data_IF_195090737148
#
_entry.id   IF_195090737148
#
_cell.length_a   1.000
_cell.length_b   1.000
_cell.length_c   1.000
_cell.angle_alpha   90.00
_cell.angle_beta   90.00
_cell.angle_gamma   90.00
#
_symmetry.space_group_name_H-M   'P 1'
#
loop_
_entity.id
_entity.type
_entity.pdbx_description
1 polymer ?
2 non-polymer ?
3 non-polymer ?
4 non-polymer ?
5 non-polymer ?
6 non-polymer ?
7 non-polymer ?
8 water ?
#
# COMPACT_ATOMS: atom_id res chain seq x y z
N UNK A 4 -31.00 7.84 6.32
CA UNK A 4 -30.33 9.13 6.22
C UNK A 4 -28.91 8.94 5.72
N UNK A 5 -28.67 7.81 5.07
CA UNK A 5 -27.31 7.45 4.67
C UNK A 5 -26.91 8.17 3.40
N UNK A 6 -25.59 8.23 3.17
CA UNK A 6 -25.07 8.96 2.01
C UNK A 6 -25.17 8.16 0.72
N UNK A 7 -25.04 6.84 0.80
CA UNK A 7 -25.19 5.99 -0.39
C UNK A 7 -26.67 5.74 -0.67
N UNK A 8 -27.08 5.92 -1.92
CA UNK A 8 -28.49 5.64 -2.24
C UNK A 8 -28.75 4.15 -2.36
N UNK A 9 -27.69 3.36 -2.56
CA UNK A 9 -27.78 1.90 -2.50
C UNK A 9 -26.37 1.34 -2.25
N UNK A 10 -26.32 0.16 -1.64
CA UNK A 10 -25.07 -0.42 -1.17
C UNK A 10 -24.44 -1.26 -2.29
N UNK A 11 -24.08 -0.56 -3.37
CA UNK A 11 -23.50 -1.17 -4.57
C UNK A 11 -22.44 -0.26 -5.15
N UNK A 12 -21.68 -0.80 -6.11
CA UNK A 12 -20.70 0.04 -6.82
C UNK A 12 -21.40 1.21 -7.51
N UNK A 13 -22.58 0.97 -8.09
CA UNK A 13 -23.31 2.08 -8.71
C UNK A 13 -23.67 3.15 -7.71
N UNK A 14 -24.08 2.74 -6.50
CA UNK A 14 -24.34 3.70 -5.45
C UNK A 14 -23.11 4.51 -5.09
N UNK A 15 -21.95 3.85 -5.01
CA UNK A 15 -20.72 4.58 -4.69
C UNK A 15 -20.38 5.58 -5.78
N UNK A 16 -20.52 5.19 -7.05
CA UNK A 16 -20.17 6.10 -8.13
C UNK A 16 -21.08 7.32 -8.16
N UNK A 17 -22.39 7.13 -7.95
CA UNK A 17 -23.28 8.28 -7.87
C UNK A 17 -22.90 9.20 -6.71
N UNK A 18 -22.50 8.60 -5.58
CA UNK A 18 -22.06 9.40 -4.45
C UNK A 18 -20.80 10.17 -4.78
N UNK A 19 -19.86 9.53 -5.48
CA UNK A 19 -18.59 10.19 -5.82
C UNK A 19 -18.80 11.40 -6.71
N UNK A 20 -19.78 11.35 -7.60
CA UNK A 20 -20.04 12.47 -8.49
C UNK A 20 -21.06 13.45 -7.92
N UNK A 21 -21.51 13.24 -6.69
CA UNK A 21 -22.32 14.20 -5.97
C UNK A 21 -21.44 15.23 -5.27
N UNK A 22 -22.07 16.34 -4.86
CA UNK A 22 -21.37 17.42 -4.18
C UNK A 22 -20.87 17.01 -2.80
N UNK A 23 -21.43 15.94 -2.24
CA UNK A 23 -21.05 15.51 -0.90
C UNK A 23 -19.69 14.85 -0.85
N UNK A 24 -19.17 14.36 -1.97
CA UNK A 24 -17.95 13.54 -1.96
C UNK A 24 -16.84 14.34 -2.60
N UNK A 25 -15.94 14.85 -1.78
CA UNK A 25 -14.82 15.65 -2.24
C UNK A 25 -13.45 15.06 -1.90
N UNK A 26 -13.35 14.25 -0.84
CA UNK A 26 -12.05 13.79 -0.35
C UNK A 26 -12.04 12.29 -0.14
N UNK A 27 -11.16 11.61 -0.84
CA UNK A 27 -11.09 10.16 -0.84
C UNK A 27 -9.77 9.73 -0.19
N UNK A 28 -9.86 8.81 0.76
CA UNK A 28 -8.67 8.13 1.30
C UNK A 28 -8.66 6.73 0.73
N UNK A 29 -7.54 6.33 0.17
CA UNK A 29 -7.33 4.98 -0.32
C UNK A 29 -6.47 4.24 0.69
N UNK A 30 -6.87 3.01 1.01
CA UNK A 30 -6.08 2.10 1.82
C UNK A 30 -5.74 0.92 0.93
N UNK A 31 -4.46 0.70 0.64
CA UNK A 31 -4.14 -0.32 -0.35
C UNK A 31 -3.07 -1.25 0.19
N UNK A 32 -3.10 -2.49 -0.29
CA UNK A 32 -2.15 -3.46 0.16
C UNK A 32 -1.64 -4.34 -0.97
N UNK A 33 -1.10 -5.50 -0.60
CA UNK A 33 -0.37 -6.30 -1.56
C UNK A 33 -1.22 -6.73 -2.73
N UNK A 34 -2.55 -6.75 -2.55
CA UNK A 34 -3.42 -7.22 -3.61
C UNK A 34 -3.53 -6.29 -4.79
N UNK A 35 -3.05 -5.05 -4.68
CA UNK A 35 -3.02 -4.17 -5.85
C UNK A 35 -1.73 -4.30 -6.62
N UNK A 36 -0.77 -5.10 -6.14
CA UNK A 36 0.48 -5.24 -6.87
C UNK A 36 0.74 -6.67 -7.36
N UNK A 37 -0.11 -7.64 -6.98
CA UNK A 37 0.08 -9.00 -7.46
C UNK A 37 -0.07 -9.07 -8.98
N UNK A 38 -1.00 -8.31 -9.53
CA UNK A 38 -1.13 -8.33 -10.99
C UNK A 38 0.01 -7.62 -11.71
N UNK A 39 0.87 -6.90 -10.97
CA UNK A 39 2.11 -6.34 -11.51
C UNK A 39 3.27 -7.32 -11.39
N UNK A 40 2.99 -8.52 -10.89
CA UNK A 40 4.00 -9.55 -10.79
C UNK A 40 4.77 -9.57 -9.49
N UNK A 41 4.26 -8.88 -8.46
CA UNK A 41 4.93 -8.78 -7.16
C UNK A 41 4.14 -9.59 -6.15
N UNK A 42 4.63 -10.75 -5.72
CA UNK A 42 3.87 -11.58 -4.79
C UNK A 42 3.78 -10.92 -3.43
N UNK A 43 2.75 -11.32 -2.68
CA UNK A 43 2.53 -10.85 -1.31
C UNK A 43 3.50 -11.57 -0.37
N UNK A 44 4.63 -10.92 -0.03
CA UNK A 44 5.63 -11.60 0.78
C UNK A 44 5.17 -11.85 2.21
N UNK A 45 4.08 -11.22 2.64
CA UNK A 45 3.55 -11.44 3.98
C UNK A 45 2.65 -12.67 4.05
N UNK A 46 2.21 -13.19 2.90
CA UNK A 46 1.39 -14.39 2.88
C UNK A 46 2.25 -15.62 3.18
N UNK A 47 1.86 -16.44 4.16
CA UNK A 47 2.61 -17.70 4.37
C UNK A 47 2.56 -18.61 3.16
N UNK A 48 1.45 -18.60 2.42
CA UNK A 48 1.29 -19.41 1.22
C UNK A 48 2.24 -18.98 0.10
N UNK A 49 2.90 -17.83 0.22
CA UNK A 49 3.92 -17.43 -0.73
C UNK A 49 5.17 -18.29 -0.62
N UNK A 50 5.52 -18.70 0.60
CA UNK A 50 6.67 -19.56 0.81
C UNK A 50 7.96 -18.86 1.12
N UNK A 51 7.90 -17.66 1.71
CA UNK A 51 9.12 -16.96 2.10
C UNK A 51 9.91 -17.76 3.13
N UNK A 52 9.20 -18.42 4.05
CA UNK A 52 9.85 -19.06 5.19
C UNK A 52 10.56 -20.35 4.81
N UNK A 53 10.05 -21.10 3.84
CA UNK A 53 10.79 -22.25 3.34
C UNK A 53 11.95 -21.86 2.43
N UNK A 54 11.88 -20.68 1.81
CA UNK A 54 12.97 -20.21 0.96
C UNK A 54 14.23 -19.93 1.76
N UNK A 55 14.09 -19.58 3.04
CA UNK A 55 15.24 -19.26 3.89
C UNK A 55 15.98 -20.56 4.23
N UNK A 56 17.25 -20.64 3.86
CA UNK A 56 17.96 -21.92 3.96
C UNK A 56 19.30 -21.81 4.69
N UNK A 57 20.36 -21.45 3.96
CA UNK A 57 21.72 -21.44 4.50
C UNK A 57 21.92 -20.35 5.55
N UNK A 58 20.93 -19.50 5.78
CA UNK A 58 21.05 -18.38 6.71
C UNK A 58 20.76 -18.92 8.10
N UNK A 59 21.80 -19.15 8.90
CA UNK A 59 21.62 -19.77 10.20
C UNK A 59 20.86 -18.86 11.15
N UNK A 60 19.64 -18.51 10.77
CA UNK A 60 18.85 -17.56 11.53
C UNK A 60 18.53 -18.15 12.91
N UNK A 61 18.76 -17.41 14.00
CA UNK A 61 18.30 -17.90 15.32
C UNK A 61 16.79 -18.14 15.38
N UNK A 62 16.04 -17.71 14.37
CA UNK A 62 14.61 -17.82 14.20
C UNK A 62 14.26 -17.25 12.84
N UNK A 63 13.38 -17.91 12.07
CA UNK A 63 13.07 -17.44 10.71
C UNK A 63 12.72 -15.96 10.60
N UNK A 64 12.09 -15.38 11.63
CA UNK A 64 11.73 -13.97 11.60
C UNK A 64 12.93 -13.04 11.75
N UNK A 65 14.14 -13.58 12.00
CA UNK A 65 15.30 -12.72 12.18
C UNK A 65 15.57 -11.88 10.93
N UNK A 66 15.28 -12.41 9.73
CA UNK A 66 15.58 -11.68 8.50
C UNK A 66 14.75 -10.40 8.40
N UNK A 67 13.67 -10.28 9.17
CA UNK A 67 12.87 -9.07 9.21
C UNK A 67 13.21 -8.18 10.41
N UNK A 68 14.11 -8.62 11.29
CA UNK A 68 14.39 -7.88 12.52
C UNK A 68 15.57 -6.91 12.36
N UNK A 69 15.40 -5.71 12.92
CA UNK A 69 16.40 -4.67 12.74
C UNK A 69 17.70 -5.02 13.45
N UNK A 70 17.65 -5.58 14.66
CA UNK A 70 18.91 -5.81 15.36
C UNK A 70 19.71 -6.90 14.66
N UNK A 71 19.04 -7.92 14.14
CA UNK A 71 19.76 -8.94 13.37
C UNK A 71 20.32 -8.35 12.09
N UNK A 72 19.53 -7.56 11.36
CA UNK A 72 20.02 -6.89 10.16
C UNK A 72 21.32 -6.14 10.46
N UNK A 73 21.36 -5.41 11.58
CA UNK A 73 22.50 -4.52 11.82
C UNK A 73 23.77 -5.31 12.14
N UNK A 74 23.63 -6.51 12.69
CA UNK A 74 24.80 -7.35 12.92
C UNK A 74 25.12 -8.26 11.74
N UNK A 75 24.08 -8.73 11.04
CA UNK A 75 24.22 -9.71 9.95
C UNK A 75 23.33 -9.27 8.80
N UNK A 76 23.76 -8.30 7.99
CA UNK A 76 22.90 -7.79 6.91
C UNK A 76 22.91 -8.64 5.66
N UNK A 77 23.86 -9.56 5.52
CA UNK A 77 23.98 -10.31 4.27
C UNK A 77 22.76 -11.15 3.93
N UNK A 78 22.13 -11.87 4.87
CA UNK A 78 20.91 -12.59 4.47
C UNK A 78 19.84 -11.68 3.89
N UNK A 79 19.56 -10.56 4.53
CA UNK A 79 18.54 -9.64 4.00
C UNK A 79 18.85 -9.27 2.55
N UNK A 80 20.10 -8.87 2.28
CA UNK A 80 20.43 -8.36 0.97
C UNK A 80 20.45 -9.46 -0.09
N UNK A 81 20.73 -10.70 0.32
CA UNK A 81 20.59 -11.82 -0.60
C UNK A 81 19.12 -12.08 -0.91
N UNK A 82 18.26 -12.04 0.11
CA UNK A 82 16.82 -12.18 -0.12
C UNK A 82 16.31 -11.07 -1.00
N UNK A 83 16.79 -9.83 -0.78
CA UNK A 83 16.35 -8.72 -1.61
C UNK A 83 16.71 -8.96 -3.08
N UNK A 84 17.90 -9.51 -3.35
CA UNK A 84 18.25 -9.79 -4.74
C UNK A 84 17.33 -10.85 -5.34
N UNK A 85 17.02 -11.88 -4.55
CA UNK A 85 16.15 -12.95 -5.03
C UNK A 85 14.73 -12.45 -5.29
N UNK A 86 14.25 -11.51 -4.48
CA UNK A 86 12.89 -11.02 -4.58
C UNK A 86 12.75 -9.79 -5.45
N UNK A 87 13.84 -9.22 -5.94
CA UNK A 87 13.79 -7.95 -6.67
C UNK A 87 12.92 -8.10 -7.91
N UNK A 88 11.85 -7.30 -8.05
CA UNK A 88 10.98 -7.43 -9.21
C UNK A 88 11.72 -7.24 -10.52
N UNK A 89 11.28 -7.98 -11.55
CA UNK A 89 11.91 -7.83 -12.85
C UNK A 89 11.49 -6.61 -13.62
N UNK A 90 10.38 -5.99 -13.24
CA UNK A 90 9.91 -4.76 -13.86
C UNK A 90 9.00 -4.07 -12.85
N UNK A 91 8.84 -2.76 -13.01
CA UNK A 91 7.99 -1.98 -12.11
C UNK A 91 6.93 -1.27 -12.94
N UNK A 92 5.86 -1.98 -13.21
CA UNK A 92 4.77 -1.50 -14.04
C UNK A 92 3.53 -1.42 -13.18
N UNK A 93 3.13 -0.23 -12.72
CA UNK A 93 1.96 -0.14 -11.83
C UNK A 93 0.71 -0.64 -12.53
N UNK A 94 -0.28 -1.01 -11.73
CA UNK A 94 -1.51 -1.62 -12.22
C UNK A 94 -2.59 -0.59 -12.52
N UNK A 95 -3.69 -1.07 -13.09
CA UNK A 95 -4.85 -0.20 -13.28
C UNK A 95 -5.24 0.45 -11.97
N UNK A 96 -5.13 -0.29 -10.87
CA UNK A 96 -5.49 0.24 -9.57
C UNK A 96 -4.58 1.41 -9.16
N UNK A 97 -3.28 1.28 -9.42
CA UNK A 97 -2.38 2.40 -9.13
C UNK A 97 -2.72 3.63 -9.96
N UNK A 98 -2.99 3.45 -11.26
CA UNK A 98 -3.27 4.61 -12.09
C UNK A 98 -4.64 5.19 -11.82
N UNK A 99 -5.59 4.38 -11.34
CA UNK A 99 -6.85 4.91 -10.87
C UNK A 99 -6.63 5.93 -9.75
N UNK A 100 -5.72 5.64 -8.80
CA UNK A 100 -5.43 6.65 -7.79
C UNK A 100 -4.74 7.88 -8.35
N UNK A 101 -3.92 7.72 -9.38
CA UNK A 101 -3.38 8.90 -10.05
C UNK A 101 -4.50 9.76 -10.65
N UNK A 102 -5.54 9.12 -11.20
CA UNK A 102 -6.67 9.88 -11.71
C UNK A 102 -7.38 10.62 -10.59
N UNK A 103 -7.57 9.95 -9.44
CA UNK A 103 -8.15 10.64 -8.30
C UNK A 103 -7.35 11.88 -7.95
N UNK A 104 -6.02 11.75 -7.94
CA UNK A 104 -5.13 12.89 -7.71
C UNK A 104 -5.35 13.98 -8.76
N UNK A 105 -5.42 13.60 -10.04
CA UNK A 105 -5.54 14.59 -11.11
C UNK A 105 -6.81 15.41 -10.98
N UNK A 106 -7.86 14.79 -10.49
CA UNK A 106 -9.17 15.38 -10.35
C UNK A 106 -9.37 16.05 -9.00
N UNK A 107 -8.32 16.13 -8.19
CA UNK A 107 -8.38 16.81 -6.92
C UNK A 107 -9.18 16.09 -5.85
N UNK A 108 -9.41 14.78 -6.00
CA UNK A 108 -10.19 14.00 -5.06
C UNK A 108 -9.35 13.23 -4.06
N UNK A 109 -8.05 13.10 -4.28
CA UNK A 109 -7.24 12.22 -3.45
C UNK A 109 -6.74 12.96 -2.21
N UNK A 110 -7.29 12.61 -1.04
CA UNK A 110 -6.78 13.17 0.21
C UNK A 110 -5.48 12.48 0.59
N UNK A 111 -5.45 11.15 0.53
CA UNK A 111 -4.24 10.43 0.88
C UNK A 111 -4.39 8.99 0.43
N UNK A 112 -3.25 8.37 0.12
CA UNK A 112 -3.17 6.93 -0.08
C UNK A 112 -2.27 6.35 1.01
N UNK A 113 -2.86 5.52 1.86
CA UNK A 113 -2.12 4.72 2.83
C UNK A 113 -1.81 3.37 2.20
N UNK A 114 -0.53 2.96 2.21
CA UNK A 114 -0.16 1.73 1.54
C UNK A 114 0.66 0.84 2.47
N UNK A 115 0.39 -0.46 2.37
CA UNK A 115 1.22 -1.46 3.02
C UNK A 115 2.39 -1.89 2.16
N UNK A 116 2.47 -1.40 0.93
CA UNK A 116 3.45 -1.92 -0.02
C UNK A 116 4.75 -1.13 0.01
N UNK A 117 5.82 -1.86 -0.30
CA UNK A 117 7.18 -1.33 -0.29
C UNK A 117 7.77 -1.23 -1.69
N UNK A 118 6.99 -1.53 -2.72
CA UNK A 118 7.47 -1.75 -4.08
C UNK A 118 7.63 -0.48 -4.92
N UNK A 119 7.25 0.68 -4.40
CA UNK A 119 7.36 2.00 -5.01
C UNK A 119 6.37 2.24 -6.15
N UNK A 120 5.49 1.28 -6.45
CA UNK A 120 4.64 1.45 -7.63
C UNK A 120 3.70 2.66 -7.50
N UNK A 121 3.28 3.05 -6.30
CA UNK A 121 2.46 4.26 -6.16
C UNK A 121 3.21 5.49 -6.68
N UNK A 122 4.52 5.53 -6.45
CA UNK A 122 5.30 6.70 -6.89
C UNK A 122 5.54 6.67 -8.38
N UNK A 123 5.83 5.48 -8.92
CA UNK A 123 5.99 5.34 -10.36
C UNK A 123 4.71 5.75 -11.08
N UNK A 124 3.56 5.39 -10.51
CA UNK A 124 2.27 5.76 -11.10
C UNK A 124 1.93 7.24 -10.95
N UNK A 125 2.70 8.01 -10.17
CA UNK A 125 2.55 9.45 -10.15
C UNK A 125 1.97 10.02 -8.88
N UNK A 126 1.89 9.24 -7.81
CA UNK A 126 1.61 9.81 -6.50
C UNK A 126 2.89 10.39 -5.93
N UNK A 127 2.79 11.55 -5.30
CA UNK A 127 3.96 12.18 -4.69
C UNK A 127 4.03 11.83 -3.21
N UNK A 128 5.20 12.09 -2.61
CA UNK A 128 5.36 11.72 -1.20
C UNK A 128 4.29 12.35 -0.33
N UNK A 129 3.84 13.57 -0.67
CA UNK A 129 2.78 14.24 0.09
C UNK A 129 1.47 13.47 0.04
N UNK A 130 1.24 12.70 -1.03
CA UNK A 130 0.01 11.95 -1.22
C UNK A 130 0.01 10.62 -0.46
N UNK A 131 1.16 10.19 0.03
CA UNK A 131 1.39 8.82 0.46
C UNK A 131 1.70 8.72 1.96
N UNK A 132 1.14 7.70 2.59
CA UNK A 132 1.62 7.23 3.90
C UNK A 132 2.01 5.77 3.69
N UNK A 133 3.31 5.52 3.65
CA UNK A 133 3.83 4.16 3.44
C UNK A 133 3.96 3.53 4.82
N UNK A 134 2.93 2.78 5.20
CA UNK A 134 2.83 2.26 6.56
C UNK A 134 3.93 1.25 6.88
N UNK A 135 4.53 0.62 5.87
CA UNK A 135 5.62 -0.30 6.13
C UNK A 135 6.92 0.20 5.51
N UNK A 136 6.99 1.49 5.19
CA UNK A 136 8.16 2.02 4.56
C UNK A 136 8.19 1.73 3.08
N UNK A 137 9.37 1.91 2.49
CA UNK A 137 9.51 1.82 1.04
C UNK A 137 10.96 1.61 0.70
N UNK A 138 11.18 0.92 -0.44
CA UNK A 138 12.50 0.81 -1.04
C UNK A 138 12.91 2.07 -1.78
N UNK A 139 12.02 3.07 -1.89
CA UNK A 139 12.29 4.18 -2.79
C UNK A 139 13.53 4.94 -2.38
N UNK A 140 13.74 5.11 -1.09
CA UNK A 140 14.96 5.71 -0.57
C UNK A 140 15.57 4.77 0.47
N UNK A 141 16.87 4.98 0.71
CA UNK A 141 17.62 4.23 1.70
C UNK A 141 18.43 5.22 2.53
N UNK A 142 18.81 4.82 3.75
CA UNK A 142 19.60 5.71 4.59
C UNK A 142 20.71 4.94 5.29
N UNK A 143 21.86 5.62 5.38
CA UNK A 143 22.89 5.20 6.32
C UNK A 143 22.29 5.05 7.71
N UNK A 144 22.64 3.95 8.40
CA UNK A 144 22.01 3.65 9.68
C UNK A 144 22.68 4.36 10.86
N UNK A 145 23.76 5.08 10.63
CA UNK A 145 24.39 5.79 11.72
C UNK A 145 23.61 7.07 12.05
N UNK A 146 23.22 7.21 13.32
CA UNK A 146 22.38 8.33 13.73
C UNK A 146 23.05 9.69 13.47
N UNK A 147 24.37 9.75 13.54
CA UNK A 147 25.12 10.98 13.31
C UNK A 147 25.31 11.31 11.84
N UNK A 148 24.87 10.43 10.94
CA UNK A 148 25.13 10.61 9.52
C UNK A 148 23.83 10.61 8.71
N UNK A 149 23.17 9.46 8.56
CA UNK A 149 21.86 9.40 7.93
C UNK A 149 21.86 9.87 6.48
N UNK A 150 23.01 9.71 5.80
CA UNK A 150 23.08 10.02 4.37
C UNK A 150 22.03 9.21 3.60
N UNK A 151 21.29 9.89 2.72
CA UNK A 151 20.23 9.27 1.94
C UNK A 151 20.74 8.78 0.59
N UNK A 152 20.26 7.62 0.15
CA UNK A 152 20.67 7.08 -1.14
C UNK A 152 19.45 6.70 -1.96
N UNK A 153 19.48 6.94 -3.26
CA UNK A 153 18.31 6.61 -4.09
C UNK A 153 18.29 5.14 -4.46
N UNK A 154 17.12 4.68 -4.92
CA UNK A 154 16.97 3.27 -5.26
C UNK A 154 17.97 2.81 -6.33
N UNK A 155 18.35 3.66 -7.27
CA UNK A 155 19.31 3.24 -8.29
C UNK A 155 20.64 2.82 -7.66
N UNK A 156 21.08 3.56 -6.63
CA UNK A 156 22.30 3.21 -5.90
C UNK A 156 22.13 1.90 -5.16
N UNK A 157 21.01 1.75 -4.45
CA UNK A 157 20.73 0.53 -3.72
C UNK A 157 20.57 -0.67 -4.65
N UNK A 158 19.89 -0.49 -5.80
CA UNK A 158 19.77 -1.60 -6.74
C UNK A 158 21.13 -2.12 -7.18
N UNK A 159 22.05 -1.21 -7.50
CA UNK A 159 23.36 -1.60 -8.00
C UNK A 159 24.11 -2.43 -6.95
N UNK A 160 24.06 -2.01 -5.68
CA UNK A 160 24.69 -2.79 -4.62
C UNK A 160 24.02 -4.16 -4.49
N UNK A 161 22.69 -4.20 -4.54
CA UNK A 161 21.98 -5.46 -4.34
C UNK A 161 22.36 -6.49 -5.41
N UNK A 162 22.38 -6.05 -6.68
CA UNK A 162 22.64 -7.00 -7.76
C UNK A 162 24.10 -7.43 -7.81
N UNK A 163 25.02 -6.50 -7.57
CA UNK A 163 26.43 -6.84 -7.52
C UNK A 163 26.82 -7.61 -6.25
N UNK A 164 25.89 -7.76 -5.31
CA UNK A 164 26.13 -8.56 -4.10
C UNK A 164 27.24 -7.92 -3.26
N UNK A 165 27.25 -6.60 -3.26
CA UNK A 165 28.12 -5.80 -2.40
C UNK A 165 27.23 -5.24 -1.30
N UNK A 166 27.52 -5.59 -0.05
CA UNK A 166 26.75 -5.05 1.06
C UNK A 166 26.84 -3.53 1.05
N UNK A 167 25.71 -2.82 0.95
CA UNK A 167 25.78 -1.35 0.80
C UNK A 167 26.31 -0.70 2.07
N UNK A 168 27.32 0.16 1.89
CA UNK A 168 27.93 0.89 2.99
C UNK A 168 27.99 2.36 2.63
N UNK A 169 27.85 3.21 3.64
CA UNK A 169 27.78 4.64 3.43
C UNK A 169 29.11 5.19 2.93
N UNK A 170 29.05 6.06 1.92
CA UNK A 170 30.28 6.63 1.39
C UNK A 170 30.90 7.64 2.34
N UNK A 171 30.11 8.23 3.24
CA UNK A 171 30.66 9.22 4.16
C UNK A 171 31.28 8.58 5.40
N UNK A 172 30.67 7.52 5.94
CA UNK A 172 31.09 6.96 7.21
C UNK A 172 31.23 5.44 7.24
N UNK A 173 30.91 4.73 6.13
CA UNK A 173 31.05 3.29 5.99
C UNK A 173 30.12 2.49 6.91
N UNK A 174 29.12 3.11 7.54
CA UNK A 174 28.09 2.30 8.17
C UNK A 174 27.21 1.64 7.12
N UNK A 175 26.38 0.70 7.55
CA UNK A 175 25.44 0.07 6.63
C UNK A 175 24.44 1.08 6.12
N UNK A 176 23.96 0.87 4.90
CA UNK A 176 22.85 1.63 4.34
C UNK A 176 21.65 0.69 4.20
N UNK A 177 20.51 1.10 4.76
CA UNK A 177 19.34 0.22 4.86
C UNK A 177 18.19 0.82 4.04
N UNK A 178 17.48 0.02 3.26
CA UNK A 178 16.27 0.54 2.61
C UNK A 178 15.30 1.04 3.67
N UNK A 179 14.56 2.10 3.33
CA UNK A 179 13.62 2.73 4.26
C UNK A 179 12.36 1.90 4.48
N UNK A 180 12.47 0.58 4.48
CA UNK A 180 11.36 -0.30 4.84
C UNK A 180 11.42 -0.51 6.35
N UNK A 181 10.28 -0.69 6.99
CA UNK A 181 10.22 -0.76 8.46
C UNK A 181 10.44 -2.21 8.89
N UNK A 182 11.62 -2.49 9.44
CA UNK A 182 11.91 -3.82 9.97
C UNK A 182 11.20 -4.03 11.30
N UNK A 183 11.06 -5.30 11.69
CA UNK A 183 10.68 -5.64 13.05
C UNK A 183 11.59 -4.93 14.05
N UNK A 184 10.99 -4.39 15.11
CA UNK A 184 11.74 -3.64 16.08
C UNK A 184 11.95 -2.20 15.74
N UNK A 185 11.54 -1.75 14.56
CA UNK A 185 11.54 -0.35 14.21
C UNK A 185 10.16 0.23 14.46
N UNK A 186 10.12 1.47 14.91
CA UNK A 186 8.85 2.11 15.17
C UNK A 186 8.20 2.54 13.85
N UNK A 187 6.88 2.58 13.85
CA UNK A 187 6.17 3.08 12.68
C UNK A 187 6.63 4.49 12.35
N UNK A 188 6.68 4.86 11.08
CA UNK A 188 6.89 6.26 10.72
C UNK A 188 5.95 7.14 11.52
N UNK A 189 6.52 8.18 12.14
CA UNK A 189 5.70 9.09 12.93
C UNK A 189 4.63 9.76 12.06
N UNK A 190 4.90 9.92 10.77
CA UNK A 190 3.91 10.53 9.89
C UNK A 190 2.65 9.69 9.80
N UNK A 191 2.77 8.38 10.05
CA UNK A 191 1.59 7.53 10.00
C UNK A 191 0.53 8.03 10.98
N UNK A 192 0.91 8.28 12.23
CA UNK A 192 -0.13 8.65 13.19
C UNK A 192 -0.54 10.09 13.04
N UNK A 193 0.39 10.97 12.67
CA UNK A 193 0.04 12.37 12.42
C UNK A 193 -0.95 12.46 11.28
N UNK A 194 -0.65 11.81 10.16
CA UNK A 194 -1.56 11.88 9.03
C UNK A 194 -2.89 11.22 9.38
N UNK A 195 -2.84 10.11 10.12
CA UNK A 195 -4.10 9.45 10.48
C UNK A 195 -4.99 10.36 11.33
N UNK A 196 -4.42 11.08 12.30
CA UNK A 196 -5.23 11.96 13.14
C UNK A 196 -5.86 13.10 12.34
N UNK A 197 -5.20 13.56 11.29
CA UNK A 197 -5.73 14.70 10.54
C UNK A 197 -6.62 14.26 9.39
N UNK A 198 -6.22 13.22 8.66
CA UNK A 198 -6.93 12.84 7.45
C UNK A 198 -8.35 12.37 7.75
N UNK A 199 -8.52 11.62 8.83
CA UNK A 199 -9.84 11.01 9.01
C UNK A 199 -10.84 12.01 9.58
N UNK A 200 -10.41 13.24 9.88
CA UNK A 200 -11.36 14.32 10.13
C UNK A 200 -11.98 14.83 8.84
N UNK A 201 -11.37 14.53 7.69
CA UNK A 201 -11.71 15.20 6.45
C UNK A 201 -12.27 14.28 5.38
N UNK A 202 -12.36 12.97 5.63
CA UNK A 202 -12.61 12.01 4.56
C UNK A 202 -14.10 11.90 4.24
N UNK A 203 -14.42 11.81 2.93
CA UNK A 203 -15.78 11.55 2.47
C UNK A 203 -15.99 10.13 1.96
N UNK A 204 -14.93 9.42 1.60
CA UNK A 204 -15.05 8.08 1.03
C UNK A 204 -13.79 7.33 1.38
N UNK A 205 -13.92 6.12 1.91
CA UNK A 205 -12.75 5.28 2.14
C UNK A 205 -12.78 4.21 1.06
N UNK A 206 -11.74 4.17 0.22
CA UNK A 206 -11.59 3.16 -0.82
C UNK A 206 -10.51 2.16 -0.38
N UNK A 207 -10.92 0.94 -0.07
CA UNK A 207 -10.02 -0.09 0.45
C UNK A 207 -9.77 -1.11 -0.65
N UNK A 208 -8.51 -1.29 -1.04
CA UNK A 208 -8.20 -2.09 -2.23
C UNK A 208 -7.07 -3.05 -1.93
N UNK A 209 -7.31 -4.34 -2.18
CA UNK A 209 -6.20 -5.29 -2.14
C UNK A 209 -5.52 -5.46 -0.79
N UNK A 210 -6.29 -5.44 0.30
CA UNK A 210 -5.73 -5.73 1.61
C UNK A 210 -6.75 -6.54 2.39
N UNK A 211 -6.26 -7.50 3.17
CA UNK A 211 -7.11 -8.30 4.05
C UNK A 211 -7.36 -7.63 5.39
N UNK A 212 -6.73 -6.47 5.63
CA UNK A 212 -6.95 -5.71 6.86
C UNK A 212 -6.70 -6.58 8.10
N UNK A 213 -5.65 -7.39 8.06
CA UNK A 213 -5.33 -8.24 9.20
C UNK A 213 -4.11 -7.76 9.99
N UNK A 214 -3.21 -7.01 9.37
CA UNK A 214 -2.04 -6.49 10.09
C UNK A 214 -2.43 -5.21 10.82
N UNK A 215 -2.13 -5.14 12.15
CA UNK A 215 -2.30 -3.95 12.93
C UNK A 215 -0.99 -3.15 12.98
N UNK A 216 -1.07 -1.82 13.06
CA UNK A 216 -2.27 -0.99 13.25
C UNK A 216 -2.95 -0.57 11.95
N UNK A 217 -2.47 -1.00 10.79
CA UNK A 217 -3.10 -0.61 9.53
C UNK A 217 -4.56 -1.04 9.46
N UNK A 218 -4.86 -2.25 9.95
CA UNK A 218 -6.24 -2.72 9.96
C UNK A 218 -7.14 -1.81 10.77
N UNK A 219 -6.61 -1.30 11.89
CA UNK A 219 -7.35 -0.35 12.72
C UNK A 219 -7.76 0.92 11.98
N UNK A 220 -7.31 1.13 10.74
CA UNK A 220 -7.63 2.37 10.05
C UNK A 220 -9.13 2.49 9.72
N UNK A 221 -9.80 1.39 9.36
CA UNK A 221 -11.18 1.57 8.91
C UNK A 221 -12.07 2.04 10.05
N UNK A 222 -11.70 1.75 11.30
CA UNK A 222 -12.44 2.23 12.45
C UNK A 222 -12.22 3.72 12.73
N UNK A 223 -11.28 4.36 12.03
CA UNK A 223 -11.04 5.79 12.18
C UNK A 223 -11.95 6.63 11.32
N UNK A 224 -12.72 6.02 10.42
CA UNK A 224 -13.56 6.82 9.56
C UNK A 224 -14.73 7.39 10.37
N UNK A 225 -15.18 8.60 10.03
CA UNK A 225 -16.45 9.08 10.59
C UNK A 225 -17.54 8.05 10.35
N UNK A 226 -18.55 8.05 11.25
CA UNK A 226 -19.65 7.07 11.12
C UNK A 226 -20.39 7.15 9.79
N UNK A 227 -20.48 8.34 9.18
CA UNK A 227 -21.24 8.46 7.94
C UNK A 227 -20.45 8.10 6.69
N UNK A 228 -19.13 8.04 6.77
CA UNK A 228 -18.28 7.88 5.58
C UNK A 228 -18.49 6.52 4.92
N UNK A 229 -18.92 6.46 3.66
CA UNK A 229 -19.01 5.15 2.99
C UNK A 229 -17.63 4.54 2.83
N UNK A 230 -17.61 3.21 2.85
CA UNK A 230 -16.36 2.47 2.77
C UNK A 230 -16.56 1.41 1.70
N UNK A 231 -15.80 1.52 0.60
CA UNK A 231 -15.90 0.56 -0.50
C UNK A 231 -14.68 -0.34 -0.44
N UNK A 232 -14.93 -1.64 -0.40
CA UNK A 232 -13.85 -2.64 -0.46
C UNK A 232 -13.83 -3.24 -1.84
N UNK A 233 -12.70 -3.11 -2.54
CA UNK A 233 -12.48 -3.77 -3.83
C UNK A 233 -11.40 -4.81 -3.58
N UNK A 234 -11.77 -6.07 -3.54
CA UNK A 234 -10.85 -7.08 -3.04
C UNK A 234 -11.33 -8.47 -3.49
N UNK A 235 -10.38 -9.42 -3.58
CA UNK A 235 -10.77 -10.77 -4.00
C UNK A 235 -11.70 -11.42 -2.99
N UNK A 236 -11.50 -11.12 -1.70
CA UNK A 236 -12.28 -11.70 -0.60
C UNK A 236 -12.82 -10.59 0.30
N UNK A 237 -13.98 -10.85 0.91
CA UNK A 237 -14.48 -9.93 1.93
C UNK A 237 -13.49 -9.84 3.08
N UNK A 238 -13.36 -8.63 3.62
CA UNK A 238 -12.42 -8.38 4.70
C UNK A 238 -12.96 -7.25 5.57
N UNK A 239 -12.36 -7.13 6.76
CA UNK A 239 -12.64 -6.07 7.70
C UNK A 239 -13.85 -6.28 8.58
N UNK A 240 -14.49 -7.44 8.53
CA UNK A 240 -15.61 -7.66 9.42
C UNK A 240 -15.10 -7.97 10.82
N UNK A 241 -15.96 -7.75 11.82
CA UNK A 241 -15.57 -8.12 13.17
C UNK A 241 -15.34 -9.63 13.24
N UNK A 242 -14.34 -10.02 14.04
CA UNK A 242 -14.03 -11.44 14.16
C UNK A 242 -14.90 -12.00 15.27
N UNK A 243 -15.76 -12.97 15.00
CA UNK A 243 -16.70 -13.44 16.02
C UNK A 243 -16.04 -14.02 17.26
N UNK A 244 -14.77 -14.43 17.19
CA UNK A 244 -14.14 -15.10 18.32
C UNK A 244 -13.54 -14.13 19.33
N UNK A 245 -13.33 -12.87 18.94
CA UNK A 245 -12.70 -11.88 19.80
C UNK A 245 -13.70 -10.85 20.29
N UNK A 246 -14.98 -11.22 20.36
CA UNK A 246 -16.02 -10.30 20.79
C UNK A 246 -16.17 -9.12 19.84
N UNK A 252 -18.91 -1.31 17.59
CA UNK A 252 -17.55 -1.40 17.09
C UNK A 252 -17.34 -0.63 15.81
N UNK A 253 -16.27 -0.93 15.08
CA UNK A 253 -15.98 -0.23 13.85
C UNK A 253 -15.82 -1.12 12.61
N UNK A 254 -16.15 -2.42 12.73
CA UNK A 254 -15.96 -3.33 11.63
C UNK A 254 -16.91 -3.08 10.47
N UNK A 255 -16.50 -3.60 9.31
CA UNK A 255 -17.34 -3.64 8.10
C UNK A 255 -18.67 -4.33 8.39
N UNK A 256 -19.77 -3.73 7.96
CA UNK A 256 -21.08 -4.41 7.95
C UNK A 256 -21.62 -4.28 6.54
N UNK A 257 -21.42 -5.31 5.73
CA UNK A 257 -21.84 -5.30 4.34
C UNK A 257 -23.25 -5.81 4.14
N UNK A 258 -23.69 -6.77 4.95
CA UNK A 258 -24.85 -7.59 4.57
C UNK A 258 -25.97 -7.68 5.58
N UNK A 259 -25.84 -7.12 6.78
CA UNK A 259 -26.90 -7.20 7.77
C UNK A 259 -28.02 -6.22 7.44
N UNK A 260 -29.16 -6.37 8.14
CA UNK A 260 -30.24 -5.41 7.95
C UNK A 260 -29.89 -4.01 8.44
N UNK A 261 -28.84 -3.89 9.26
CA UNK A 261 -28.35 -2.61 9.76
C UNK A 261 -27.28 -2.01 8.86
N UNK A 262 -26.86 -2.72 7.81
CA UNK A 262 -25.85 -2.18 6.90
C UNK A 262 -26.37 -0.90 6.26
N UNK A 263 -25.47 0.08 6.13
CA UNK A 263 -25.88 1.38 5.64
C UNK A 263 -24.79 2.10 4.86
N UNK A 264 -23.53 1.62 4.89
CA UNK A 264 -22.51 2.42 4.23
C UNK A 264 -21.34 1.63 3.65
N UNK A 265 -21.28 0.33 3.92
CA UNK A 265 -20.14 -0.48 3.51
C UNK A 265 -20.54 -1.33 2.30
N UNK A 266 -19.68 -1.35 1.29
CA UNK A 266 -19.95 -2.03 0.02
C UNK A 266 -18.74 -2.91 -0.31
N UNK A 267 -18.99 -4.15 -0.73
CA UNK A 267 -17.94 -5.08 -1.09
C UNK A 267 -18.09 -5.44 -2.56
N UNK A 268 -17.05 -5.19 -3.33
CA UNK A 268 -16.97 -5.61 -4.72
C UNK A 268 -15.91 -6.68 -4.77
N UNK A 269 -16.31 -7.93 -5.00
CA UNK A 269 -15.42 -9.07 -4.84
C UNK A 269 -14.96 -9.56 -6.21
N UNK A 270 -13.66 -9.47 -6.43
CA UNK A 270 -13.08 -9.77 -7.72
C UNK A 270 -11.65 -9.27 -7.74
N UNK A 271 -11.05 -9.30 -8.93
CA UNK A 271 -9.72 -8.74 -9.07
C UNK A 271 -9.77 -7.23 -8.91
N UNK A 272 -8.78 -6.68 -8.19
CA UNK A 272 -8.77 -5.24 -7.93
C UNK A 272 -8.76 -4.42 -9.21
N UNK A 273 -7.99 -4.86 -10.21
CA UNK A 273 -7.93 -4.11 -11.47
C UNK A 273 -9.30 -4.06 -12.14
N UNK A 274 -10.06 -5.16 -12.05
CA UNK A 274 -11.36 -5.20 -12.72
C UNK A 274 -12.38 -4.36 -11.96
N UNK A 275 -12.28 -4.33 -10.62
CA UNK A 275 -13.16 -3.47 -9.85
C UNK A 275 -12.90 -2.00 -10.07
N UNK A 276 -11.61 -1.59 -10.07
CA UNK A 276 -11.28 -0.19 -10.34
C UNK A 276 -11.70 0.19 -11.74
N UNK A 277 -11.52 -0.71 -12.71
CA UNK A 277 -11.98 -0.46 -14.06
C UNK A 277 -13.49 -0.25 -14.09
N UNK A 278 -14.21 -1.09 -13.33
CA UNK A 278 -15.66 -0.97 -13.31
C UNK A 278 -16.09 0.36 -12.70
N UNK A 279 -15.43 0.76 -11.61
CA UNK A 279 -15.76 2.04 -11.00
C UNK A 279 -15.43 3.19 -11.95
N UNK A 280 -14.24 3.19 -12.55
CA UNK A 280 -13.88 4.26 -13.47
C UNK A 280 -14.86 4.34 -14.62
N UNK A 281 -15.31 3.18 -15.11
CA UNK A 281 -16.28 3.16 -16.21
C UNK A 281 -17.60 3.81 -15.79
N UNK A 282 -18.08 3.52 -14.58
CA UNK A 282 -19.30 4.16 -14.10
C UNK A 282 -19.14 5.67 -14.01
N UNK A 283 -17.94 6.12 -13.60
CA UNK A 283 -17.66 7.53 -13.46
C UNK A 283 -17.46 8.26 -14.78
N UNK A 284 -17.41 7.55 -15.90
CA UNK A 284 -17.09 8.19 -17.16
C UNK A 284 -15.60 8.38 -17.39
N UNK A 285 -14.76 7.66 -16.63
CA UNK A 285 -13.32 7.81 -16.69
C UNK A 285 -12.61 6.69 -17.44
N UNK A 286 -13.36 5.75 -18.05
CA UNK A 286 -12.69 4.59 -18.64
C UNK A 286 -11.69 5.00 -19.71
N UNK A 287 -12.09 5.89 -20.63
CA UNK A 287 -11.16 6.27 -21.68
C UNK A 287 -9.94 6.97 -21.10
N UNK A 288 -10.15 7.83 -20.09
CA UNK A 288 -9.02 8.51 -19.45
C UNK A 288 -8.08 7.51 -18.82
N UNK A 289 -8.65 6.50 -18.16
CA UNK A 289 -7.83 5.52 -17.47
C UNK A 289 -7.09 4.64 -18.47
N UNK A 290 -7.77 4.20 -19.54
CA UNK A 290 -7.09 3.40 -20.55
C UNK A 290 -5.98 4.18 -21.22
N UNK A 291 -6.25 5.44 -21.57
CA UNK A 291 -5.22 6.24 -22.22
C UNK A 291 -4.01 6.40 -21.32
N UNK A 292 -4.25 6.66 -20.03
CA UNK A 292 -3.14 6.84 -19.09
C UNK A 292 -2.34 5.55 -18.89
N UNK A 293 -3.03 4.44 -18.60
CA UNK A 293 -2.32 3.18 -18.38
C UNK A 293 -1.53 2.80 -19.63
N UNK A 294 -2.13 2.92 -20.82
CA UNK A 294 -1.43 2.42 -22.00
C UNK A 294 -0.21 3.27 -22.30
N UNK A 295 -0.34 4.58 -22.12
CA UNK A 295 0.80 5.48 -22.28
C UNK A 295 1.91 5.19 -21.26
N UNK A 296 1.55 5.01 -19.99
CA UNK A 296 2.60 4.83 -18.98
C UNK A 296 3.24 3.46 -19.12
N UNK A 297 2.42 2.43 -19.41
CA UNK A 297 2.97 1.11 -19.68
C UNK A 297 3.90 1.14 -20.88
N UNK A 298 3.50 1.88 -21.93
CA UNK A 298 4.36 1.95 -23.12
C UNK A 298 5.67 2.64 -22.78
N UNK A 299 5.60 3.70 -21.97
CA UNK A 299 6.79 4.42 -21.55
C UNK A 299 7.74 3.53 -20.74
N UNK A 300 7.18 2.79 -19.79
CA UNK A 300 8.00 1.88 -18.99
C UNK A 300 8.60 0.77 -19.86
N UNK A 301 7.80 0.19 -20.77
CA UNK A 301 8.30 -0.89 -21.62
C UNK A 301 9.43 -0.41 -22.52
N UNK A 302 9.46 0.88 -22.84
CA UNK A 302 10.44 1.45 -23.76
C UNK A 302 11.68 1.98 -23.06
N UNK A 303 11.83 1.71 -21.77
CA UNK A 303 12.97 2.26 -21.04
C UNK A 303 14.26 1.68 -21.61
N UNK A 304 15.19 2.55 -21.98
CA UNK A 304 16.41 2.14 -22.69
C UNK A 304 17.67 2.69 -22.04
X LIG B 1 8.70 -3.94 5.68
X LIG B 1 10.32 -5.57 4.98
X LIG B 1 11.09 -5.36 6.10
X LIG B 1 12.16 -6.22 6.34
X LIG B 1 11.65 -7.48 4.36
X LIG B 1 6.55 -10.22 7.46
X LIG B 1 10.58 -6.62 4.11
X LIG B 1 11.89 -8.29 1.95
X LIG B 1 12.92 -7.78 1.23
X LIG B 1 10.65 -4.82 -3.89
X LIG B 1 12.89 -5.12 -3.75
X LIG B 1 9.35 -7.26 -3.50
X LIG B 1 9.66 -7.74 -2.08
X LIG B 1 11.94 -8.63 3.42
X LIG B 1 11.43 -7.77 -0.39
X LIG B 1 11.94 -3.13 -4.64
X LIG B 1 12.04 -1.76 -5.26
X LIG B 1 12.43 -7.27 5.48
X LIG B 1 7.73 -4.77 6.46
X LIG B 1 7.92 -5.48 7.62
X LIG B 1 6.36 -6.91 8.99
X LIG B 1 6.85 -8.32 8.80
X LIG B 1 14.05 -5.98 -3.33
X LIG B 1 13.07 -3.87 -4.31
X LIG B 1 10.71 -3.61 -4.43
X LIG B 1 10.93 -7.46 -1.65
X LIG B 1 12.67 -7.48 -0.10
X LIG B 1 6.74 -6.06 7.87
X LIG B 1 5.84 -5.74 6.91
X LIG B 1 6.46 -4.96 6.06
X LIG B 1 11.67 -5.62 -3.53
X LIG B 1 8.84 -8.40 -1.44
X LIG B 1 9.23 -4.78 4.66
X LIG B 1 6.07 -8.94 7.80
X LIG B 1 10.50 -8.42 0.94
X LIG B 1 9.03 -5.46 -3.68
X LIG C 1 -4.70 4.55 -25.45
X LIG C 1 -3.39 4.42 -26.03
X LIG C 1 -5.64 3.50 -26.00
X LIG C 1 -6.69 3.26 -25.05
X LIG D 1 31.47 -6.27 7.34
X LIG D 1 31.83 -4.92 7.42
X LIG D 1 30.08 -6.55 7.94
X LIG D 1 29.07 -6.04 6.88
X LIG D 1 29.57 -6.10 5.57
X LIG D 1 29.85 -8.08 8.01
X LIG D 1 28.48 -8.43 8.16
X LIG D 1 29.83 -5.90 9.24
X LIG D 1 28.45 -5.85 9.71
X LIG D 1 27.96 -4.51 10.22
X LIG D 1 28.38 -3.48 9.34
X LIG D 1 30.76 -6.20 10.32
X LIG D 1 31.66 -5.06 10.75
X LIG D 1 31.24 -3.82 10.20
X LIG E 1 27.21 -4.24 13.51
X LIG E 1 26.99 -3.84 14.86
X LIG E 1 26.09 -4.80 15.59
X LIG E 1 26.49 -2.39 14.92
X LIG E 1 25.18 -2.23 14.36
X LIG E 1 27.49 -1.44 14.30
X LIG F 1 5.08 -4.38 -1.27
X LIG F 1 5.14 -5.67 -0.67
X LIG F 1 6.07 -6.60 -1.47
X LIG F 1 3.71 -6.22 -0.52
X LIG F 1 2.95 -5.43 0.41
X LIG F 1 3.70 -7.70 -0.18
X LIG G 1 -19.78 -8.05 -6.86
X LIG G 1 -18.97 -8.46 -5.73
X LIG G 1 -18.95 -7.68 -8.08
X LIG G 1 -18.35 -8.84 -8.69
X LIG H 1 -21.82 2.16 12.85
X LIG H 1 -20.68 1.85 12.01
X LIG H 1 -22.16 0.97 13.75
X LIG H 1 -23.44 1.15 14.38
X LIG I 1 7.11 10.62 -10.54
X LIG I 1 7.84 9.45 -10.14
X LIG I 1 6.63 10.43 -11.98
X LIG I 1 7.78 10.24 -12.83
X LIG J 1 26.91 7.43 6.90
X LIG K 1 -3.17 -7.18 6.04
#
# INVERSE_FOLDING_TARGET
GHMERLLDELTLEGVARYMQSERCRRVICLVGAGISTSAGIPDFRSPSTGLYDNLEKYHLPYPEAIFEISYFKKHPEPFFALAKELYPGQFKPTICHYFMRLLKDKGLLLRCYTQNIDTLERIAGLEQEDLVEAHGTFYTSHCVSASCRHEYPLSWMKEKIFSEVTPKCEDCQSLVKPDIVFFGESLPARFFSCMQSDFLKVDLLLVMGTSLQVQPFASLISKAPLSTPRLLINKEKAGQSDPFLGMIMGLGGGMDFDSKKAYRDVAWLGECDQGCLALAELLGWKKELEDLVRREHASIDAQS
KZU C25 C23 C22 C21 C19 C32 C35 C17 C16 C5 C7 C3 C2 C18 C14 C10 C11 C20 C26 C27 C29 C30 C8 C9 N12 N13 N15 N28 N33 N34 N6 O1 O24 O31 S36 S4
EDO C1 O1 C2 O2
BTB C1 O1 C2 C3 O3 C4 O4 N C5 C6 O6 C7 C8 O8
BU3 O6 C3 C4 C2 O5 C1
BU3 O6 C3 C4 C2 O5 C1
EDO C1 O1 C2 O2
EDO C1 O1 C2 O2
EDO C1 O1 C2 O2
ZN ZN
CL CL
#
